data_IF_764256503714
#
_entry.id   IF_764256503714
#
_cell.length_a   1.000
_cell.length_b   1.000
_cell.length_c   1.000
_cell.angle_alpha   90.00
_cell.angle_beta   90.00
_cell.angle_gamma   90.00
#
_symmetry.space_group_name_H-M   'P 1'
#
loop_
_entity.id
_entity.type
_entity.pdbx_description
1 polymer ?
#
# COMPACT_ATOMS: atom_id res chain seq x y z
N UNK A 1 -15.20 44.66 59.71
CA UNK A 1 -15.09 45.96 58.59
C UNK A 1 -14.45 45.16 56.93
N UNK A 2 -14.92 44.28 56.15
CA UNK A 2 -16.02 45.57 55.04
C UNK A 2 -15.11 46.55 53.89
N UNK A 3 -14.82 46.12 53.13
CA UNK A 3 -14.62 46.65 51.36
C UNK A 3 -13.09 45.58 51.31
N UNK A 4 -13.58 45.82 50.07
CA UNK A 4 -14.20 46.27 48.77
C UNK A 4 -13.88 45.66 47.38
N UNK A 5 -15.31 44.91 46.75
CA UNK A 5 -14.62 44.12 45.62
C UNK A 5 -14.63 45.30 44.69
N UNK A 6 -13.50 44.84 43.15
CA UNK A 6 -13.74 45.18 42.07
C UNK A 6 -13.83 44.36 41.27
N UNK A 7 -14.24 43.84 40.79
CA UNK A 7 -14.37 42.83 39.05
C UNK A 7 -14.59 43.94 37.88
N UNK A 8 -13.49 43.79 37.20
CA UNK A 8 -13.24 44.15 36.05
C UNK A 8 -13.91 43.11 35.11
N UNK A 9 -14.93 43.40 34.38
CA UNK A 9 -15.55 43.01 33.17
C UNK A 9 -14.51 43.76 32.09
N UNK A 10 -14.37 43.04 31.34
CA UNK A 10 -14.40 43.21 29.58
C UNK A 10 -14.81 43.01 28.92
N UNK A 11 -15.89 43.97 28.35
CA UNK A 11 -16.59 43.66 27.36
C UNK A 11 -16.22 43.91 26.17
N UNK A 12 -15.91 42.90 25.39
CA UNK A 12 -15.63 42.60 23.92
C UNK A 12 -17.18 42.39 23.09
N UNK A 13 -17.43 43.83 22.09
CA UNK A 13 -18.43 44.19 21.56
C UNK A 13 -18.06 43.42 20.41
N UNK A 14 -19.45 42.78 20.12
CA UNK A 14 -19.59 42.22 18.83
C UNK A 14 -20.18 43.38 17.80
N UNK A 15 -19.65 43.47 16.55
CA UNK A 15 -20.20 44.37 15.70
C UNK A 15 -19.38 44.17 14.26
N UNK A 16 -20.30 43.92 13.43
CA UNK A 16 -19.81 43.97 11.81
C UNK A 16 -20.37 43.09 10.69
N UNK A 17 -21.68 43.04 10.45
CA UNK A 17 -22.12 43.24 9.48
C UNK A 17 -22.03 42.43 8.31
N UNK A 18 -22.85 41.28 8.21
CA UNK A 18 -23.49 40.48 6.96
C UNK A 18 -23.76 41.36 5.53
N UNK A 19 -23.31 41.66 4.26
CA UNK A 19 -23.41 42.19 3.26
C UNK A 19 -23.48 40.71 2.21
N UNK A 20 -24.88 40.83 2.29
CA UNK A 20 -24.97 39.89 1.08
C UNK A 20 -25.12 40.44 -0.20
N UNK A 21 -24.07 40.38 -1.27
CA UNK A 21 -24.26 40.71 -2.97
C UNK A 21 -24.51 39.39 -3.89
N UNK A 22 -25.93 39.34 -3.58
CA UNK A 22 -25.99 38.46 -4.96
C UNK A 22 -25.94 39.55 -6.01
N UNK A 23 -25.02 38.91 -7.33
CA UNK A 23 -24.73 39.06 -8.29
C UNK A 23 -25.01 38.13 -9.38
N UNK A 24 -26.37 37.69 -9.95
CA UNK A 24 -26.50 36.49 -10.91
C UNK A 24 -25.46 37.05 -12.43
N UNK A 25 -25.14 36.16 -13.09
CA UNK A 25 -24.48 35.75 -14.11
C UNK A 25 -25.02 34.29 -14.70
N UNK A 26 -25.97 34.44 -15.63
CA UNK A 26 -26.67 33.78 -16.08
C UNK A 26 -25.18 33.23 -17.07
N UNK A 27 -24.85 31.62 -16.78
CA UNK A 27 -24.02 31.32 -17.54
C UNK A 27 -25.36 29.87 -18.32
N UNK A 28 -25.48 29.90 -19.57
CA UNK A 28 -26.03 29.35 -20.70
C UNK A 28 -24.92 28.17 -20.81
N UNK A 29 -25.56 26.72 -20.53
CA UNK A 29 -24.44 25.69 -20.97
C UNK A 29 -25.18 25.21 -22.19
N UNK A 30 -23.58 25.23 -23.38
CA UNK A 30 -23.77 24.50 -24.56
C UNK A 30 -23.98 23.14 -24.75
N UNK A 31 -24.56 22.21 -24.97
CA UNK A 31 -24.79 21.16 -24.94
C UNK A 31 -23.25 20.19 -26.08
N UNK A 32 -22.56 19.92 -25.88
CA UNK A 32 -21.45 19.20 -26.39
C UNK A 32 -22.19 17.97 -26.21
N UNK A 33 -22.64 17.59 -27.68
CA UNK A 33 -23.16 16.58 -28.07
C UNK A 33 -21.91 15.53 -28.45
N UNK A 34 -21.28 14.63 -27.70
CA UNK A 34 -20.84 13.23 -27.80
C UNK A 34 -21.34 12.52 -28.18
N UNK A 35 -21.20 12.25 -29.45
CA UNK A 35 -21.46 11.16 -30.67
C UNK A 35 -20.83 9.56 -30.17
N UNK A 36 -21.56 8.86 -29.26
CA UNK A 36 -20.82 7.83 -29.10
C UNK A 36 -20.99 7.09 -30.36
N UNK A 37 -19.80 6.98 -30.64
CA UNK A 37 -19.78 5.45 -32.18
C UNK A 37 -19.81 4.64 -31.39
N UNK A 38 -20.53 3.43 -30.90
CA UNK A 38 -21.04 1.81 -30.78
C UNK A 38 -20.08 1.32 -31.78
N UNK A 39 -18.65 0.80 -31.70
CA UNK A 39 -17.68 0.41 -32.35
C UNK A 39 -18.41 -1.36 -32.02
N UNK A 40 -18.80 -1.95 -32.75
CA UNK A 40 -18.78 -3.58 -32.65
C UNK A 40 -17.58 -4.31 -32.58
N UNK A 41 -17.25 -4.92 -31.42
CA UNK A 41 -15.44 -5.56 -31.16
C UNK A 41 -15.52 -6.93 -32.54
N UNK A 42 -16.98 -7.19 -32.57
CA UNK A 42 -16.90 -8.84 -33.30
C UNK A 42 -15.95 -8.31 -34.71
N UNK A 43 -16.41 -7.51 -35.24
CA UNK A 43 -16.12 -6.94 -36.65
C UNK A 43 -14.95 -6.71 -36.88
N UNK A 44 -13.80 -6.75 -36.31
CA UNK A 44 -12.01 -6.81 -36.14
C UNK A 44 -11.44 -7.89 -36.61
N UNK A 45 -12.57 -9.03 -36.34
CA UNK A 45 -11.87 -10.02 -35.84
C UNK A 45 -12.06 -11.38 -37.19
N UNK A 46 -13.33 -11.29 -37.74
CA UNK A 46 -13.73 -12.03 -38.87
C UNK A 46 -12.94 -11.72 -40.41
N UNK A 47 -12.03 -10.71 -40.58
CA UNK A 47 -11.53 -10.60 -41.53
C UNK A 47 -10.41 -11.24 -42.28
N UNK A 48 -9.86 -12.10 -41.63
CA UNK A 48 -8.79 -12.62 -42.08
C UNK A 48 -8.54 -14.61 -41.60
N UNK A 49 -9.93 -14.96 -41.96
CA UNK A 49 -9.71 -16.34 -41.92
C UNK A 49 -10.12 -17.04 -43.08
N UNK A 50 -8.87 -17.08 -44.10
CA UNK A 50 -8.82 -18.22 -45.04
C UNK A 50 -8.56 -19.59 -44.88
N UNK A 51 -9.73 -20.75 -45.23
CA UNK A 51 -9.60 -21.89 -45.00
C UNK A 51 -8.40 -22.31 -45.64
N UNK A 52 -7.25 -23.15 -44.30
CA UNK A 52 -6.37 -23.56 -44.94
C UNK A 52 -6.89 -25.34 -45.39
N UNK A 53 -6.28 -26.00 -46.46
CA UNK A 53 -6.81 -27.40 -46.96
C UNK A 53 -6.45 -27.86 -46.35
N UNK A 54 -6.99 -29.28 -46.38
CA UNK A 54 -7.13 -30.73 -44.95
C UNK A 54 -5.59 -31.36 -45.53
N UNK A 55 -4.95 -31.35 -44.82
CA UNK A 55 -3.90 -32.50 -44.95
C UNK A 55 -4.38 -33.98 -44.56
N UNK A 56 -4.26 -35.10 -44.89
CA UNK A 56 -4.09 -36.46 -44.51
C UNK A 56 -2.71 -36.82 -44.37
N UNK A 57 -2.55 -37.02 -42.66
CA UNK A 57 -1.52 -37.89 -42.26
C UNK A 57 -2.16 -38.98 -41.09
N UNK A 58 -2.38 -40.14 -41.55
CA UNK A 58 -2.43 -41.29 -40.91
C UNK A 58 -1.33 -41.66 -39.81
N UNK A 59 -1.81 -41.80 -38.57
CA UNK A 59 -0.30 -42.28 -37.51
C UNK A 59 0.58 -43.53 -38.16
N UNK A 60 1.72 -43.11 -38.04
CA UNK A 60 2.97 -44.77 -38.51
C UNK A 60 3.48 -44.53 -37.08
N UNK A 61 3.07 -45.75 -36.13
CA UNK A 61 4.19 -46.58 -34.83
C UNK A 61 5.53 -46.47 -35.32
N UNK A 62 6.59 -45.55 -35.29
CA UNK A 62 7.93 -47.01 -35.14
C UNK A 62 7.75 -48.00 -34.32
N UNK A 63 8.28 -49.36 -35.14
CA UNK A 63 8.61 -50.35 -34.89
C UNK A 63 9.28 -50.35 -34.30
N UNK A 64 9.65 -50.88 -32.71
CA UNK A 64 11.22 -51.86 -32.11
C UNK A 64 12.12 -52.73 -32.82
N UNK A 65 13.14 -52.09 -33.42
CA UNK A 65 14.55 -53.36 -34.00
C UNK A 65 14.83 -53.13 -32.71
N UNK A 66 14.65 -54.91 -32.33
CA UNK A 66 15.27 -55.91 -31.36
C UNK A 66 16.91 -56.39 -31.81
N UNK A 67 17.83 -55.47 -31.82
CA UNK A 67 19.10 -55.78 -32.18
C UNK A 67 20.10 -54.86 -31.97
N UNK A 68 20.55 -54.37 -30.74
CA UNK A 68 21.58 -53.92 -30.14
C UNK A 68 22.30 -53.72 -29.25
N UNK A 69 23.57 -53.95 -28.93
CA UNK A 69 24.23 -54.76 -27.78
C UNK A 69 24.26 -53.39 -26.42
N UNK A 70 24.27 -54.10 -25.09
CA UNK A 70 23.80 -53.00 -24.23
C UNK A 70 25.03 -52.21 -24.19
N UNK A 71 24.97 -50.76 -24.06
CA UNK A 71 25.97 -49.56 -23.82
C UNK A 71 26.02 -49.07 -22.38
N UNK A 72 27.26 -49.29 -21.53
CA UNK A 72 27.71 -49.00 -20.36
C UNK A 72 27.06 -47.63 -20.20
N UNK A 73 26.47 -47.69 -19.48
CA UNK A 73 25.68 -46.49 -18.69
C UNK A 73 26.48 -45.77 -17.52
N UNK A 74 27.24 -44.73 -17.44
CA UNK A 74 27.87 -43.95 -16.54
C UNK A 74 26.92 -43.60 -15.72
N UNK A 75 27.39 -43.46 -13.91
CA UNK A 75 26.43 -43.49 -13.04
C UNK A 75 25.37 -42.15 -12.97
N UNK A 76 24.58 -42.01 -12.17
CA UNK A 76 23.63 -40.78 -12.06
C UNK A 76 24.15 -40.05 -11.39
N UNK A 77 24.77 -39.05 -11.77
CA UNK A 77 25.44 -37.38 -11.55
C UNK A 77 23.97 -36.32 -11.81
N UNK A 78 23.50 -36.13 -10.65
CA UNK A 78 22.55 -34.67 -10.94
C UNK A 78 21.52 -35.14 -11.60
N UNK A 79 20.20 -35.15 -11.07
CA UNK A 79 18.96 -34.78 -11.33
C UNK A 79 18.86 -33.56 -11.49
N UNK A 80 18.24 -32.77 -12.38
CA UNK A 80 18.13 -31.44 -12.35
C UNK A 80 16.93 -30.97 -11.09
N UNK A 81 16.99 -30.45 -10.32
CA UNK A 81 16.16 -29.84 -9.09
C UNK A 81 14.63 -29.76 -9.70
N UNK A 82 13.68 -30.55 -10.05
CA UNK A 82 12.79 -30.38 -10.06
C UNK A 82 11.82 -28.96 -9.29
N UNK A 83 11.54 -27.94 -10.51
CA UNK A 83 10.39 -27.05 -10.15
C UNK A 83 9.52 -27.37 -9.15
N UNK A 84 9.19 -28.13 -8.20
CA UNK A 84 8.44 -28.74 -7.19
C UNK A 84 7.70 -28.04 -6.39
N UNK A 85 6.32 -27.53 -5.94
CA UNK A 85 6.50 -27.11 -4.84
C UNK A 85 7.31 -27.36 -3.57
N UNK A 86 8.23 -27.25 -3.01
CA UNK A 86 8.71 -28.40 -2.30
C UNK A 86 9.94 -26.75 -1.56
N UNK A 87 9.71 -26.88 -0.03
CA UNK A 87 10.48 -25.41 0.44
C UNK A 87 12.13 -26.20 0.24
N UNK A 88 13.05 -25.23 0.65
CA UNK A 88 14.70 -25.68 0.69
C UNK A 88 15.14 -26.92 1.41
N UNK A 89 14.26 -27.37 2.47
CA UNK A 89 14.22 -28.54 3.11
C UNK A 89 13.40 -29.88 2.38
N UNK A 90 13.28 -29.60 1.33
CA UNK A 90 12.70 -30.59 0.39
C UNK A 90 10.90 -31.07 0.62
N UNK A 91 10.75 -30.17 2.18
CA UNK A 91 9.46 -30.62 2.68
C UNK A 91 8.20 -29.91 1.80
N UNK A 92 7.16 -30.30 1.22
CA UNK A 92 5.81 -29.52 0.27
C UNK A 92 5.48 -27.88 1.02
N UNK A 93 5.52 -26.98 0.02
CA UNK A 93 4.79 -25.78 0.94
C UNK A 93 3.67 -26.05 0.62
N UNK A 94 3.64 -25.92 1.98
CA UNK A 94 1.49 -25.53 2.70
C UNK A 94 1.17 -23.97 2.87
N UNK A 95 0.28 -23.58 2.63
CA UNK A 95 -0.51 -22.55 3.29
C UNK A 95 0.16 -21.91 4.78
N UNK A 96 0.59 -22.40 5.20
CA UNK A 96 1.55 -22.09 6.87
C UNK A 96 2.77 -21.90 6.45
N UNK A 97 3.65 -22.46 5.59
CA UNK A 97 5.07 -22.11 5.29
C UNK A 97 5.37 -20.43 4.86
N UNK A 98 6.67 -20.56 5.87
CA UNK A 98 6.98 -19.37 5.30
C UNK A 98 7.22 -18.63 4.03
N UNK A 99 6.66 -17.18 3.23
CA UNK A 99 6.85 -16.87 2.08
C UNK A 99 8.45 -16.81 1.72
N UNK A 100 8.40 -17.32 0.07
CA UNK A 100 9.82 -17.16 -0.51
C UNK A 100 10.79 -15.83 0.24
N UNK A 101 11.81 -16.03 0.35
CA UNK A 101 12.69 -15.18 0.63
C UNK A 101 12.99 -14.11 -0.71
N UNK A 102 12.27 -12.90 -0.57
CA UNK A 102 12.55 -12.02 -1.61
C UNK A 102 14.07 -11.91 -2.12
N UNK A 103 14.17 -12.15 -3.35
CA UNK A 103 15.47 -11.53 -4.26
C UNK A 103 16.27 -9.92 -3.98
N UNK A 104 17.32 -9.24 -3.92
CA UNK A 104 18.02 -8.21 -3.77
C UNK A 104 16.97 -7.53 -4.82
N UNK A 105 16.44 -7.69 -6.20
CA UNK A 105 15.82 -7.23 -7.06
C UNK A 105 14.68 -6.99 -6.76
N UNK A 106 14.21 -7.71 -6.07
CA UNK A 106 13.00 -8.03 -5.71
C UNK A 106 11.94 -7.10 -4.20
N UNK A 107 13.15 -6.42 -3.84
CA UNK A 107 12.99 -5.28 -2.59
C UNK A 107 13.37 -4.09 -2.68
N UNK A 108 13.39 -3.05 -1.62
CA UNK A 108 13.87 -2.29 -1.63
C UNK A 108 15.25 -1.67 -0.77
N UNK A 109 16.32 -1.27 -1.44
CA UNK A 109 17.24 -0.94 -0.25
C UNK A 109 17.42 0.31 0.79
N UNK A 110 17.69 0.16 1.59
CA UNK A 110 18.06 0.89 2.86
C UNK A 110 17.68 2.27 2.35
N UNK A 111 19.06 2.66 1.48
CA UNK A 111 19.00 3.86 0.95
C UNK A 111 18.25 4.34 -0.06
N UNK A 112 17.77 3.77 -1.37
CA UNK A 112 16.43 4.37 -1.75
C UNK A 112 15.37 4.54 -0.61
N UNK A 113 14.96 3.52 0.59
CA UNK A 113 13.81 4.19 1.54
C UNK A 113 14.49 4.87 2.30
N UNK A 114 15.48 5.59 2.69
CA UNK A 114 15.54 6.87 3.48
C UNK A 114 15.27 8.23 2.65
N UNK A 115 15.65 7.75 0.96
CA UNK A 115 16.18 8.81 0.20
C UNK A 115 14.16 9.17 -0.05
N UNK A 116 13.46 7.76 -0.25
CA UNK A 116 12.30 8.27 -0.17
C UNK A 116 11.14 9.04 0.70
N UNK A 117 11.94 8.11 1.66
CA UNK A 117 11.35 8.65 3.06
C UNK A 117 11.48 10.13 3.38
N UNK A 118 12.94 10.97 3.16
CA UNK A 118 13.09 11.99 2.99
C UNK A 118 12.45 13.12 1.83
N UNK A 119 11.80 12.61 1.11
CA UNK A 119 11.26 12.83 0.41
C UNK A 119 10.16 13.54 0.58
N UNK A 120 9.75 12.82 1.59
CA UNK A 120 8.02 12.54 2.21
C UNK A 120 7.91 13.79 3.33
N UNK A 121 9.20 13.38 4.50
CA UNK A 121 9.47 14.05 5.71
C UNK A 121 10.41 15.10 5.58
N UNK A 122 11.07 15.61 4.69
CA UNK A 122 11.98 16.34 4.24
C UNK A 122 13.04 16.14 4.73
N UNK A 123 14.39 16.91 3.94
CA UNK A 123 15.77 16.20 4.20
C UNK A 123 16.28 16.31 5.63
N UNK A 124 17.18 15.30 6.12
CA UNK A 124 17.81 15.70 7.40
C UNK A 124 16.80 15.37 8.73
N UNK A 125 15.25 14.59 8.36
CA UNK A 125 14.75 14.32 9.48
C UNK A 125 15.32 13.52 10.65
N UNK A 126 16.04 14.09 11.81
CA UNK A 126 16.68 13.81 12.36
C UNK A 126 16.50 12.44 13.00
N UNK A 127 16.86 11.19 12.88
CA UNK A 127 16.22 10.08 13.65
C UNK A 127 15.56 9.01 12.31
N UNK A 128 15.11 9.58 11.31
CA UNK A 128 14.69 8.64 10.47
C UNK A 128 15.27 7.59 9.92
N UNK A 129 16.39 7.94 9.25
CA UNK A 129 17.49 6.84 8.66
C UNK A 129 17.81 5.93 9.85
N UNK A 130 18.15 6.11 11.60
CA UNK A 130 18.33 5.12 12.07
C UNK A 130 16.94 4.59 12.42
N UNK A 131 15.34 4.74 12.57
CA UNK A 131 14.74 4.56 12.62
C UNK A 131 14.55 3.36 11.60
N UNK A 132 14.57 3.67 9.71
CA UNK A 132 14.30 2.48 9.09
C UNK A 132 15.21 1.57 9.14
N UNK A 133 16.75 2.14 9.40
CA UNK A 133 17.58 0.86 9.66
C UNK A 133 17.50 -0.23 10.53
N UNK A 134 16.72 0.08 11.75
CA UNK A 134 16.39 -0.49 12.67
C UNK A 134 15.64 -1.23 12.70
N UNK A 135 14.04 -0.79 11.78
CA UNK A 135 13.57 -1.81 10.77
C UNK A 135 13.63 -2.64 10.57
N UNK A 136 14.53 -2.23 9.52
CA UNK A 136 15.02 -3.13 8.46
C UNK A 136 15.89 -4.29 8.81
N UNK A 137 16.29 -3.91 9.64
CA UNK A 137 17.70 -4.98 10.55
C UNK A 137 16.71 -5.89 11.36
N UNK A 138 15.53 -5.49 11.93
CA UNK A 138 14.32 -6.22 12.61
C UNK A 138 13.55 -7.26 11.54
N UNK A 139 13.25 -6.61 10.65
CA UNK A 139 11.88 -7.16 9.47
C UNK A 139 12.20 -7.42 8.39
N UNK A 140 13.73 -7.14 8.19
CA UNK A 140 14.54 -7.37 6.33
C UNK A 140 13.47 -6.09 5.80
N UNK A 141 13.79 -6.52 4.21
CA UNK A 141 13.77 -5.35 3.56
C UNK A 141 12.20 -5.67 2.31
N UNK A 142 11.37 -4.82 2.31
CA UNK A 142 10.38 -4.63 2.07
C UNK A 142 10.43 -4.55 0.80
N UNK A 143 9.05 -5.27 -0.43
CA UNK A 143 8.76 -5.23 -1.59
C UNK A 143 8.24 -3.92 -2.36
N UNK A 144 7.65 -3.02 -1.44
CA UNK A 144 7.00 -1.79 -1.63
C UNK A 144 6.87 -0.68 -0.54
N UNK A 145 6.71 0.84 -1.08
CA UNK A 145 6.51 1.65 -0.13
C UNK A 145 5.19 2.37 -0.53
N UNK A 146 4.46 3.28 0.93
CA UNK A 146 3.54 4.37 0.22
C UNK A 146 3.96 5.44 0.39
N UNK A 147 4.46 6.11 0.00
CA UNK A 147 4.59 7.88 -0.08
C UNK A 147 3.33 8.24 0.28
N UNK A 148 2.69 8.72 1.02
CA UNK A 148 1.55 9.81 1.16
C UNK A 148 1.31 10.98 2.33
N UNK A 149 0.38 11.32 2.90
CA UNK A 149 -0.65 12.12 3.87
C UNK A 149 -1.62 11.63 4.60
N UNK A 150 -1.59 11.71 5.46
CA UNK A 150 -2.96 11.67 6.01
C UNK A 150 -3.86 12.95 6.89
N UNK A 151 -4.30 12.83 6.94
CA UNK A 151 -5.71 14.10 8.09
C UNK A 151 -6.57 12.80 8.49
N UNK A 152 -6.64 13.56 10.35
CA UNK A 152 -7.38 13.08 11.54
C UNK A 152 -8.20 14.19 12.34
N UNK A 153 -8.89 13.39 12.84
CA UNK A 153 -9.92 14.23 13.64
C UNK A 153 -10.17 13.67 14.68
N UNK A 154 -10.45 13.66 16.07
CA UNK A 154 -10.83 13.05 16.68
C UNK A 154 -11.24 14.16 18.06
N UNK A 155 -12.26 13.76 18.82
CA UNK A 155 -12.82 14.06 20.06
C UNK A 155 -12.96 12.79 21.20
N UNK A 156 -12.32 12.63 21.61
CA UNK A 156 -11.59 11.15 22.22
C UNK A 156 -11.66 9.85 21.49
N UNK A 157 -12.86 10.08 20.34
CA UNK A 157 -12.78 9.13 19.45
C UNK A 157 -12.81 9.84 18.07
N UNK A 158 -12.13 9.35 16.79
CA UNK A 158 -12.02 10.09 15.99
C UNK A 158 -11.61 8.94 14.56
N UNK A 159 -11.88 9.94 13.64
CA UNK A 159 -11.56 8.89 11.96
C UNK A 159 -10.05 9.84 11.37
N UNK A 160 -9.46 8.74 10.67
CA UNK A 160 -8.17 9.27 9.68
C UNK A 160 -8.92 8.85 8.23
N UNK A 161 -8.23 9.99 7.08
CA UNK A 161 -8.35 9.77 6.23
C UNK A 161 -6.80 9.80 5.74
N UNK A 162 -6.54 8.94 4.38
CA UNK A 162 -5.19 9.06 3.97
C UNK A 162 -5.01 8.68 2.36
N UNK A 163 -4.04 9.45 1.99
CA UNK A 163 -4.03 8.55 0.54
C UNK A 163 -2.69 9.42 0.42
N UNK A 164 -1.94 8.20 -1.14
CA UNK A 164 -0.92 8.16 -1.29
C UNK A 164 -0.36 7.48 -2.38
N UNK A 165 0.72 7.32 -2.68
CA UNK A 165 1.31 6.30 -3.71
C UNK A 165 2.27 5.40 -3.24
N UNK A 166 1.67 3.99 -3.65
CA UNK A 166 2.23 2.99 -3.66
C UNK A 166 2.97 2.88 -4.78
N UNK A 167 4.58 2.41 -4.33
CA UNK A 167 5.60 1.80 -5.18
C UNK A 167 5.90 0.59 -5.04
N UNK A 168 5.52 -0.42 -5.86
CA UNK A 168 5.74 -1.51 -5.57
C UNK A 168 6.72 -1.84 -6.78
N UNK A 169 8.03 -2.56 -6.14
CA UNK A 169 9.07 -3.09 -6.92
C UNK A 169 8.90 -3.98 -8.10
N UNK A 170 8.09 -4.73 -8.29
CA UNK A 170 7.92 -5.50 -9.49
C UNK A 170 6.58 -4.58 -10.70
N UNK A 171 4.90 -4.09 -9.75
CA UNK A 171 3.95 -3.74 -10.44
C UNK A 171 4.02 -2.37 -10.46
N UNK A 172 5.36 -1.61 -9.79
CA UNK A 172 5.35 -0.36 -10.31
C UNK A 172 4.22 0.55 -9.52
N UNK A 173 4.04 1.57 -9.74
CA UNK A 173 3.05 2.94 -9.66
C UNK A 173 1.58 2.85 -9.12
N UNK A 174 0.79 3.01 -8.10
CA UNK A 174 -0.71 2.92 -8.07
C UNK A 174 -1.17 3.97 -7.07
N UNK A 175 -2.03 4.89 -7.41
CA UNK A 175 -2.74 5.22 -5.75
C UNK A 175 -3.35 4.47 -4.91
N UNK A 176 -3.04 5.07 -4.22
CA UNK A 176 -3.90 4.41 -2.73
C UNK A 176 -4.81 5.47 -1.68
N UNK A 177 -5.35 5.28 -0.99
CA UNK A 177 -6.22 5.35 0.07
C UNK A 177 -6.58 4.64 0.92
N UNK A 178 -6.52 5.11 2.35
CA UNK A 178 -7.07 4.96 3.81
C UNK A 178 -7.62 5.89 4.15
N UNK A 179 -8.33 4.39 4.86
CA UNK A 179 -9.09 5.03 6.51
C UNK A 179 -8.73 4.01 7.54
N UNK A 180 -9.58 5.01 8.68
CA UNK A 180 -9.55 3.60 9.87
C UNK A 180 -9.69 4.84 11.23
N UNK A 181 -9.87 3.97 12.18
CA UNK A 181 -10.05 4.73 13.87
C UNK A 181 -8.73 5.83 13.97
N UNK A 182 -8.95 6.68 15.15
CA UNK A 182 -8.45 7.66 15.17
C UNK A 182 -8.54 7.45 16.61
N UNK A 183 -7.58 7.53 17.79
CA UNK A 183 -7.73 8.03 19.20
C UNK A 183 -6.74 9.02 18.92
N UNK A 184 -7.47 10.10 20.39
CA UNK A 184 -6.78 11.12 20.47
C UNK A 184 -6.89 12.35 21.54
N UNK A 185 -6.39 12.87 21.98
CA UNK A 185 -6.72 13.95 23.09
C UNK A 185 -6.98 15.11 22.46
N UNK A 186 -6.26 15.45 21.28
CA UNK A 186 -6.71 16.58 20.43
C UNK A 186 -7.51 17.13 19.97
N UNK A 187 -8.52 17.84 20.47
CA UNK A 187 -9.47 18.65 20.03
C UNK A 187 -9.11 19.30 18.20
N UNK A 188 -9.24 18.55 17.70
CA UNK A 188 -9.05 19.48 15.86
C UNK A 188 -8.86 18.44 15.04
N UNK A 189 -9.13 19.07 14.02
CA UNK A 189 -8.02 18.49 12.37
C UNK A 189 -6.40 18.68 12.62
N UNK A 190 -5.66 17.24 12.20
CA UNK A 190 -4.79 16.89 12.13
C UNK A 190 -4.34 16.96 10.80
N UNK A 191 -3.18 17.29 10.04
CA UNK A 191 -2.87 16.81 8.72
C UNK A 191 -1.28 16.66 8.83
N UNK A 192 -0.53 15.11 8.63
CA UNK A 192 0.89 15.03 8.54
C UNK A 192 1.05 14.23 7.37
N UNK A 193 2.37 13.73 7.21
CA UNK A 193 3.09 13.15 6.25
C UNK A 193 3.34 12.00 6.79
N UNK A 194 3.29 10.46 5.78
CA UNK A 194 3.07 9.11 6.31
C UNK A 194 3.65 8.36 5.46
N UNK A 195 4.62 7.53 5.54
CA UNK A 195 5.48 6.48 4.87
C UNK A 195 5.21 5.38 5.33
N UNK A 196 4.83 4.33 4.77
CA UNK A 196 4.73 3.43 5.02
C UNK A 196 5.43 2.03 4.33
N UNK A 197 6.19 1.30 5.34
CA UNK A 197 6.63 0.16 4.72
C UNK A 197 5.90 -0.74 4.31
N UNK A 198 5.55 -1.81 3.15
CA UNK A 198 4.61 -2.47 3.07
C UNK A 198 5.82 -3.93 2.39
N UNK A 199 5.73 -5.25 3.51
CA UNK A 199 6.28 -6.44 2.77
C UNK A 199 5.17 -7.31 2.55
N UNK A 200 5.94 -8.52 1.83
CA UNK A 200 5.27 -9.35 1.36
C UNK A 200 4.05 -9.22 0.17
N UNK A 201 3.90 -8.32 -0.42
CA UNK A 201 3.04 -7.53 -1.44
C UNK A 201 3.18 -8.34 -2.62
N UNK A 202 2.59 -9.53 -2.66
CA UNK A 202 3.29 -10.17 -4.22
C UNK A 202 2.38 -9.74 -5.53
N UNK A 203 0.95 -9.32 -4.91
CA UNK A 203 -0.14 -8.92 -5.64
C UNK A 203 -0.44 -7.32 -5.16
N UNK A 204 -0.52 -6.55 -5.49
CA UNK A 204 -0.74 -5.10 -4.95
C UNK A 204 -2.57 -5.19 -5.07
N UNK A 205 -3.36 -6.05 -5.46
CA UNK A 205 -4.95 -6.54 -4.65
C UNK A 205 -4.91 -6.93 -3.33
N UNK A 206 -3.80 -7.69 -3.16
CA UNK A 206 -3.57 -7.68 -1.62
C UNK A 206 -3.72 -6.89 -0.41
N UNK A 207 -2.97 -5.44 -1.16
CA UNK A 207 -2.94 -4.24 -0.33
C UNK A 207 -4.34 -3.57 0.15
N UNK A 208 -5.63 -4.17 -0.90
CA UNK A 208 -6.77 -3.55 -0.66
C UNK A 208 -8.00 -4.36 0.91
N UNK A 209 -6.93 -4.57 1.77
CA UNK A 209 -7.83 -4.72 2.85
C UNK A 209 -7.90 -4.22 3.68
N UNK A 210 -8.37 -4.69 5.30
CA UNK A 210 -8.15 -3.91 7.02
C UNK A 210 -7.18 -4.76 7.34
N UNK A 211 -5.85 -3.80 7.46
CA UNK A 211 -5.02 -4.22 8.25
C UNK A 211 -5.20 -3.71 10.20
N UNK A 212 -5.54 -4.69 10.56
CA UNK A 212 -5.68 -4.69 12.10
C UNK A 212 -4.09 -4.23 13.15
N UNK A 213 -3.99 -3.16 13.85
CA UNK A 213 -2.82 -2.61 14.03
C UNK A 213 -2.58 -3.81 15.66
N UNK A 214 -1.34 -4.07 15.51
CA UNK A 214 -0.94 -4.58 16.52
C UNK A 214 -0.53 -3.82 17.95
N UNK A 215 -1.14 -3.79 18.88
CA UNK A 215 -1.09 -3.05 20.85
C UNK A 215 0.16 -2.96 20.43
N UNK A 216 0.22 -1.13 20.43
CA UNK A 216 1.24 -0.84 20.83
C UNK A 216 1.56 0.58 19.32
N UNK A 217 2.96 0.91 19.64
CA UNK A 217 3.94 1.61 18.59
C UNK A 217 5.27 0.69 18.81
N UNK A 218 5.60 0.23 17.99
CA UNK A 218 7.02 -0.98 17.53
C UNK A 218 7.92 0.04 17.57
N UNK A 219 8.11 1.08 17.46
CA UNK A 219 9.82 1.86 16.94
C UNK A 219 9.51 3.39 17.85
N UNK A 220 10.01 3.92 18.53
CA UNK A 220 9.86 5.63 18.28
C UNK A 220 11.50 5.93 18.59
N UNK A 221 12.09 7.17 17.64
CA UNK A 221 13.69 7.21 17.46
C UNK A 221 13.26 9.00 16.72
N UNK A 222 13.41 9.83 17.31
CA UNK A 222 13.73 11.53 16.46
C UNK A 222 12.47 12.47 16.79
N UNK A 223 11.32 11.93 17.24
CA UNK A 223 10.05 12.31 17.24
C UNK A 223 9.13 11.44 16.07
N UNK A 224 9.81 10.44 15.36
CA UNK A 224 9.44 9.83 14.66
C UNK A 224 8.46 8.05 15.42
N UNK A 225 6.75 7.83 14.96
CA UNK A 225 6.49 6.78 15.75
C UNK A 225 6.60 5.79 14.49
N UNK A 226 6.75 4.47 14.59
CA UNK A 226 6.31 3.54 13.97
C UNK A 226 5.04 1.93 14.16
N UNK A 227 3.76 2.04 13.61
CA UNK A 227 3.31 1.21 13.75
C UNK A 227 3.15 -0.20 13.05
N UNK A 228 2.81 -1.42 13.85
CA UNK A 228 2.91 -2.58 13.07
C UNK A 228 1.26 -3.08 12.56
N UNK A 229 0.72 -3.05 11.54
CA UNK A 229 -0.31 -3.90 11.30
C UNK A 229 -0.26 -5.27 10.21
N UNK A 230 -1.32 -6.03 10.61
CA UNK A 230 -0.89 -7.32 9.11
C UNK A 230 -2.27 -7.89 8.86
N UNK A 231 -2.07 -8.34 7.85
CA UNK A 231 -3.16 -8.94 7.40
C UNK A 231 -2.70 -10.39 6.51
N UNK A 232 -2.98 -11.30 7.29
CA UNK A 232 -2.68 -12.70 6.41
C UNK A 232 -1.01 -12.28 6.56
N UNK A 233 -0.42 -12.54 5.56
CA UNK A 233 1.47 -12.81 5.18
C UNK A 233 2.02 -10.95 4.80
N UNK A 234 0.79 -10.42 4.63
CA UNK A 234 1.44 -8.75 4.49
C UNK A 234 1.44 -8.34 5.67
N UNK A 235 2.29 -7.39 5.43
CA UNK A 235 2.52 -6.11 6.80
C UNK A 235 3.30 -5.47 6.53
N UNK A 236 2.80 -4.03 7.06
CA UNK A 236 2.48 -2.93 7.06
C UNK A 236 3.16 -2.12 8.51
N UNK A 237 3.88 -1.51 8.08
CA UNK A 237 4.84 -0.41 8.45
C UNK A 237 4.41 1.11 8.56
N UNK A 238 3.58 1.72 8.87
CA UNK A 238 3.73 3.02 8.60
C UNK A 238 4.24 3.86 9.73
N UNK A 239 4.92 4.75 9.26
CA UNK A 239 5.99 6.21 9.69
C UNK A 239 5.14 7.14 9.74
N UNK A 240 5.60 7.80 10.93
CA UNK A 240 5.27 9.27 11.32
C UNK A 240 5.36 10.33 11.90
N UNK A 241 5.95 11.74 11.48
CA UNK A 241 6.64 12.21 12.33
C UNK A 241 5.15 12.89 13.42
N UNK A 242 5.77 12.74 15.00
CA UNK A 242 4.61 13.57 15.74
C UNK A 242 5.53 14.36 16.65
N UNK A 243 5.09 15.20 16.69
CA UNK A 243 5.74 16.32 17.96
C UNK A 243 5.12 16.00 19.31
N UNK A 244 5.83 15.10 19.94
CA UNK A 244 5.47 15.42 21.81
C UNK A 244 4.47 14.21 22.14
N UNK A 245 4.14 13.70 23.35
CA UNK A 245 3.21 13.14 24.18
C UNK A 245 2.03 12.79 23.30
N UNK A 246 1.37 13.02 22.31
CA UNK A 246 0.49 12.51 21.39
C UNK A 246 1.05 11.11 21.31
N UNK A 247 0.79 10.22 21.94
CA UNK A 247 0.89 8.79 21.83
C UNK A 247 -1.00 8.51 22.02
N UNK A 248 -1.03 8.79 20.74
CA UNK A 248 -2.71 8.68 20.46
C UNK A 248 -2.16 7.14 20.14
N UNK A 249 -2.56 5.93 20.69
CA UNK A 249 -2.42 4.49 20.13
C UNK A 249 -3.33 4.49 19.47
N UNK A 250 -2.61 4.16 17.74
CA UNK A 250 -3.61 3.81 16.46
C UNK A 250 -3.30 2.43 17.09
N UNK A 251 -4.54 2.09 17.93
CA UNK A 251 -5.66 0.69 17.93
C UNK A 251 -6.60 0.79 17.50
N UNK A 252 -6.59 -0.34 16.14
CA UNK A 252 -7.67 -0.21 15.27
C UNK A 252 -7.00 -1.09 14.24
N UNK A 253 -7.37 -0.45 13.27
CA UNK A 253 -6.91 -0.85 11.97
C UNK A 253 -6.82 0.22 10.85
N UNK A 254 -6.34 -0.14 9.86
CA UNK A 254 -6.38 0.63 8.43
C UNK A 254 -6.76 -0.03 7.43
N UNK A 255 -7.69 0.46 6.66
CA UNK A 255 -8.63 0.20 5.93
C UNK A 255 -8.11 0.31 4.29
N UNK A 256 -7.64 -0.01 3.89
CA UNK A 256 -7.01 0.42 2.11
C UNK A 256 -7.94 -0.17 1.41
N UNK A 257 -7.99 1.53 -0.21
CA UNK A 257 -9.03 1.05 -0.72
C UNK A 257 -8.13 1.60 -2.38
N UNK A 258 -9.01 1.01 -3.24
CA UNK A 258 -8.34 1.57 -4.61
C UNK A 258 -9.11 2.95 -4.90
N UNK A 259 -9.92 3.36 -4.58
CA UNK A 259 -10.74 4.26 -4.12
C UNK A 259 -10.74 5.14 -3.46
N UNK A 260 -10.76 6.92 -3.66
CA UNK A 260 -11.20 7.53 -2.65
C UNK A 260 -12.28 7.10 -1.93
N UNK A 261 -12.44 6.57 -0.25
CA UNK A 261 -13.73 6.44 -0.04
C UNK A 261 -13.87 7.11 1.43
N UNK A 262 -15.02 8.42 1.39
CA UNK A 262 -15.56 8.88 2.10
C UNK A 262 -16.04 8.41 3.47
N UNK A 263 -16.57 6.81 3.13
CA UNK A 263 -17.22 6.29 4.52
C UNK A 263 -15.92 5.00 4.61
N UNK A 264 -15.84 4.97 6.17
CA UNK A 264 -14.62 3.99 6.49
C UNK A 264 -15.17 2.38 6.91
N UNK A 265 -16.01 2.36 6.69
CA UNK A 265 -16.52 1.08 6.83
C UNK A 265 -16.89 -0.10 6.28
#
# INVERSE_FOLDING_TARGET
MIGMMKRMAIRVTLGGTWTLAALGMAMTPVAAQAQVRTVDPNTAIDADLAPVPPSNSTPTDPGVDSSAPPIDAPAPDSVPPAIGNSTATGAPVTANSPPAALTPSESYQEDDLIGAAEGVFGKGAEGLAGMIEKILKDQGRPNAYIAGREASGAFVVGLRYGSGTLNHKVEGRREVYWTGPSIGFDVGGNASNTFVLVYNLYDTQDLYHRFPAAEGTAYLVGGFTASYLRWGSVVLIPIRLGVGYRLGVNAGYMKFTEKRNWLPF
#
